data_IF_565747916590
#
_entry.id   IF_565747916590
#
_cell.length_a   1.000
_cell.length_b   1.000
_cell.length_c   1.000
_cell.angle_alpha   90.00
_cell.angle_beta   90.00
_cell.angle_gamma   90.00
#
_symmetry.space_group_name_H-M   'P 1'
#
loop_
_entity.id
_entity.type
_entity.pdbx_description
1 polymer ?
#
# COMPACT_ATOMS: atom_id res chain seq x y z
N UNK A 1 25.13 14.72 -32.48
CA UNK A 1 25.27 13.87 -32.00
C UNK A 1 23.72 13.60 -31.43
N UNK A 2 23.00 12.72 -31.63
CA UNK A 2 21.63 12.04 -31.26
C UNK A 2 21.66 12.44 -29.59
N UNK A 3 20.51 13.18 -29.37
CA UNK A 3 20.51 13.38 -27.66
C UNK A 3 19.09 12.03 -27.30
N UNK A 4 19.53 11.41 -26.35
CA UNK A 4 18.97 9.87 -26.15
C UNK A 4 18.04 10.65 -24.78
N UNK A 5 16.93 10.28 -24.64
CA UNK A 5 15.68 10.91 -23.12
C UNK A 5 15.39 9.46 -23.01
N UNK A 6 15.34 9.53 -21.37
CA UNK A 6 14.63 8.17 -20.53
C UNK A 6 14.19 9.08 -19.98
N UNK A 7 12.83 8.38 -20.10
CA UNK A 7 11.95 8.95 -18.45
C UNK A 7 11.70 7.35 -17.90
N UNK A 8 12.19 7.31 -16.41
CA UNK A 8 12.61 7.02 -15.44
C UNK A 8 11.35 7.10 -14.38
N UNK A 9 10.03 5.94 -14.79
CA UNK A 9 9.51 5.79 -13.22
C UNK A 9 10.11 5.22 -11.60
N UNK A 10 10.61 5.78 -11.20
CA UNK A 10 10.95 5.26 -10.26
C UNK A 10 10.09 5.30 -8.07
N UNK A 11 9.88 4.42 -7.86
CA UNK A 11 8.63 4.33 -6.68
C UNK A 11 9.94 4.51 -5.67
N UNK A 12 9.46 5.43 -4.43
CA UNK A 12 10.54 5.45 -3.48
C UNK A 12 9.62 6.28 -2.18
N UNK A 13 9.86 5.45 -1.00
CA UNK A 13 9.33 6.10 0.37
C UNK A 13 10.16 6.26 1.50
N UNK A 14 9.76 7.91 1.81
CA UNK A 14 10.71 8.29 2.89
C UNK A 14 9.50 9.22 4.04
N UNK A 15 9.80 9.06 5.16
CA UNK A 15 8.87 10.22 5.77
C UNK A 15 9.39 10.44 7.27
N UNK A 16 9.17 11.69 7.77
CA UNK A 16 9.83 12.20 9.11
C UNK A 16 9.06 13.27 9.69
N UNK A 17 8.43 13.07 11.03
CA UNK A 17 7.30 14.48 11.03
C UNK A 17 7.62 14.81 12.41
N UNK A 18 7.04 16.54 12.95
CA UNK A 18 7.15 17.14 13.58
C UNK A 18 5.44 17.64 13.90
N UNK A 19 4.34 17.73 14.86
CA UNK A 19 4.15 18.52 16.15
C UNK A 19 3.08 20.22 16.51
N UNK A 20 1.63 19.40 16.69
CA UNK A 20 1.18 20.20 17.43
C UNK A 20 0.61 21.05 17.22
N UNK A 21 -0.95 21.87 17.74
CA UNK A 21 -1.95 22.00 18.92
C UNK A 21 -3.21 22.40 18.17
N UNK A 22 -4.32 21.65 19.01
CA UNK A 22 -5.33 21.82 19.78
C UNK A 22 -6.25 23.18 18.82
N UNK A 23 -7.86 23.11 18.76
CA UNK A 23 -9.06 23.98 19.11
C UNK A 23 -10.14 23.28 18.72
N UNK A 24 -11.60 23.81 19.88
CA UNK A 24 -12.71 23.10 19.86
C UNK A 24 -14.01 23.99 20.20
N UNK A 25 -14.91 23.41 19.46
CA UNK A 25 -16.50 23.65 19.63
C UNK A 25 -17.68 23.06 18.80
N UNK A 26 -18.26 22.83 19.55
CA UNK A 26 -19.62 22.19 19.73
C UNK A 26 -20.54 23.11 18.85
N UNK A 27 -21.28 22.14 17.69
CA UNK A 27 -22.63 22.30 17.31
C UNK A 27 -22.98 21.44 16.90
N UNK A 28 -24.84 20.63 16.94
CA UNK A 28 -24.97 19.28 16.73
C UNK A 28 -24.90 19.79 14.83
N UNK A 29 -24.45 18.14 14.71
CA UNK A 29 -24.25 18.35 12.81
C UNK A 29 -26.12 17.93 12.57
N UNK A 30 -26.07 18.30 11.23
CA UNK A 30 -27.73 18.64 10.35
C UNK A 30 -27.44 17.19 9.83
N UNK A 31 -28.72 16.85 9.50
CA UNK A 31 -28.86 15.50 9.38
C UNK A 31 -28.32 15.36 7.04
N UNK A 32 -27.35 14.70 7.30
CA UNK A 32 -26.77 14.80 6.00
C UNK A 32 -27.58 13.74 4.84
N UNK A 33 -28.24 14.76 3.73
CA UNK A 33 -28.58 14.55 2.34
C UNK A 33 -27.64 14.60 1.41
N UNK A 34 -26.78 13.32 1.13
CA UNK A 34 -26.21 12.98 0.38
C UNK A 34 -25.97 13.40 -1.26
N UNK A 35 -25.12 14.09 -2.10
CA UNK A 35 -25.37 15.02 -3.07
C UNK A 35 -25.11 16.61 -3.02
N UNK A 36 -24.56 16.98 -3.08
CA UNK A 36 -24.15 18.57 -3.11
C UNK A 36 -22.85 18.54 -3.82
N UNK A 37 -22.71 19.70 -5.02
CA UNK A 37 -21.78 19.89 -5.62
C UNK A 37 -21.03 21.55 -4.62
N UNK A 38 -19.65 21.50 -5.07
CA UNK A 38 -19.29 22.77 -4.10
C UNK A 38 -18.05 23.01 -5.58
N UNK A 39 -18.69 24.58 -5.38
CA UNK A 39 -17.83 25.68 -6.28
C UNK A 39 -16.80 26.80 -5.35
N UNK A 40 -15.88 27.15 -6.37
CA UNK A 40 -15.01 28.30 -6.31
C UNK A 40 -15.51 29.79 -6.86
N UNK A 41 -15.81 31.02 -6.25
CA UNK A 41 -16.57 31.88 -6.95
C UNK A 41 -15.44 32.84 -8.29
N UNK A 42 -14.52 31.74 -8.79
CA UNK A 42 -14.40 32.86 -9.96
C UNK A 42 -13.92 31.71 -11.43
N UNK A 43 -15.45 32.07 -11.68
CA UNK A 43 -15.46 32.10 -13.48
C UNK A 43 -15.04 30.39 -14.04
N UNK A 44 -15.45 29.26 -14.35
CA UNK A 44 -16.50 29.41 -15.56
C UNK A 44 -15.62 28.12 -16.79
N UNK A 45 -16.06 26.99 -16.59
CA UNK A 45 -15.85 25.70 -17.13
C UNK A 45 -16.41 24.25 -16.58
N UNK A 46 -17.49 24.02 -16.87
CA UNK A 46 -18.23 22.37 -16.96
C UNK A 46 -17.49 21.08 -17.04
N UNK A 47 -17.95 20.39 -16.58
CA UNK A 47 -17.80 18.97 -16.42
C UNK A 47 -18.78 17.96 -16.61
N UNK A 48 -18.83 16.84 -17.23
CA UNK A 48 -20.26 15.89 -17.62
C UNK A 48 -19.48 14.77 -16.86
N UNK A 49 -20.44 14.18 -16.43
CA UNK A 49 -20.30 12.70 -15.56
C UNK A 49 -19.47 11.38 -16.89
N UNK A 50 -19.01 10.75 -15.86
CA UNK A 50 -18.70 9.16 -15.87
C UNK A 50 -19.10 8.64 -14.45
N UNK A 51 -20.10 7.52 -14.27
CA UNK A 51 -20.59 6.67 -13.50
C UNK A 51 -18.95 6.19 -12.38
N UNK A 52 -19.47 6.03 -11.28
CA UNK A 52 -18.67 5.50 -10.11
C UNK A 52 -17.09 4.61 -10.45
N UNK A 53 -16.40 5.43 -9.82
CA UNK A 53 -15.33 5.19 -8.09
C UNK A 53 -15.99 5.91 -7.11
N UNK A 54 -16.03 5.02 -6.47
CA UNK A 54 -15.75 4.90 -4.49
C UNK A 54 -14.05 5.06 -4.21
N UNK A 55 -13.85 5.97 -3.85
CA UNK A 55 -12.27 5.93 -3.37
C UNK A 55 -12.59 6.32 -2.09
N UNK A 56 -12.16 5.05 -1.01
CA UNK A 56 -11.69 4.86 0.58
C UNK A 56 -10.23 4.95 0.27
N UNK A 57 -9.60 6.13 0.74
CA UNK A 57 -8.10 6.02 0.81
C UNK A 57 -7.63 6.91 2.31
N UNK A 58 -7.54 6.08 3.29
CA UNK A 58 -6.52 6.48 4.46
C UNK A 58 -7.15 8.01 5.01
N UNK A 59 -7.14 7.39 6.68
CA UNK A 59 -7.18 9.04 7.42
C UNK A 59 -6.25 9.69 7.72
N UNK A 60 -6.02 10.82 7.12
CA UNK A 60 -5.44 11.64 7.41
C UNK A 60 -5.56 12.54 8.71
N UNK A 61 -5.66 12.44 9.78
CA UNK A 61 -5.81 12.77 11.21
C UNK A 61 -5.42 15.05 10.86
N UNK A 62 -5.98 15.30 10.58
CA UNK A 62 -5.80 16.76 10.78
C UNK A 62 -7.20 17.41 12.26
N UNK A 63 -6.27 18.67 12.85
CA UNK A 63 -6.99 18.93 14.18
C UNK A 63 -8.41 19.83 13.09
N UNK A 64 -9.21 20.36 13.90
CA UNK A 64 -10.22 20.91 13.95
C UNK A 64 -9.80 22.06 13.24
N UNK A 65 -9.09 23.25 13.91
CA UNK A 65 -8.94 24.22 13.45
C UNK A 65 -8.49 24.64 12.10
N UNK A 66 -7.56 23.29 11.29
CA UNK A 66 -7.06 23.27 10.13
C UNK A 66 -8.11 23.35 8.50
N UNK A 67 -9.14 22.66 9.05
CA UNK A 67 -10.21 22.53 7.92
C UNK A 67 -11.23 24.07 7.38
N UNK A 68 -10.34 24.86 7.88
CA UNK A 68 -11.61 25.99 7.65
C UNK A 68 -10.79 27.46 7.04
N UNK A 69 -9.22 27.06 6.18
CA UNK A 69 -8.75 28.08 5.51
C UNK A 69 -7.95 27.28 4.22
N UNK A 70 -7.83 25.89 4.37
CA UNK A 70 -7.54 25.50 2.72
C UNK A 70 -8.14 24.79 1.98
N UNK A 71 -7.79 25.03 0.50
CA UNK A 71 -8.25 24.71 -0.53
C UNK A 71 -6.48 23.40 -1.03
N UNK A 72 -7.68 22.21 -1.31
CA UNK A 72 -6.61 21.17 -1.75
C UNK A 72 -6.60 21.59 -2.69
N UNK A 73 -5.29 21.62 -3.20
CA UNK A 73 -4.49 21.88 -5.00
C UNK A 73 -3.21 20.43 -4.73
N UNK A 74 -3.16 19.78 -4.93
CA UNK A 74 -1.97 18.72 -5.57
C UNK A 74 -2.05 17.65 -6.47
N UNK A 75 -2.07 17.50 -7.74
CA UNK A 75 -2.15 16.38 -8.94
C UNK A 75 -0.90 15.56 -8.68
N UNK A 76 -0.49 15.00 -8.16
CA UNK A 76 0.67 13.78 -7.99
C UNK A 76 0.01 13.21 -8.73
N UNK A 77 1.66 12.67 -10.28
CA UNK A 77 1.54 12.15 -11.37
C UNK A 77 1.52 10.50 -10.69
N UNK A 78 0.11 9.53 -10.27
CA UNK A 78 0.56 8.77 -10.37
C UNK A 78 -0.63 7.67 -11.27
N UNK A 79 -0.34 6.41 -12.08
CA UNK A 79 -0.84 5.86 -12.87
C UNK A 79 -2.09 5.48 -12.41
N UNK A 80 -3.24 5.19 -12.89
CA UNK A 80 -4.22 4.63 -12.58
C UNK A 80 -4.21 2.96 -12.28
N UNK A 81 -4.69 1.97 -11.38
CA UNK A 81 -4.21 1.50 -11.33
C UNK A 81 -5.00 0.48 -10.06
N UNK A 82 -5.42 -0.50 -9.80
CA UNK A 82 -6.34 -1.46 -8.67
C UNK A 82 -5.50 -2.76 -8.35
N UNK A 83 -4.51 -2.55 -7.77
CA UNK A 83 -3.32 -3.26 -7.20
C UNK A 83 -3.52 -3.96 -5.95
N UNK A 84 -3.96 -3.03 -5.32
CA UNK A 84 -3.80 -3.17 -3.31
C UNK A 84 -5.23 -3.23 -2.84
N UNK A 85 -5.89 -3.94 -2.32
CA UNK A 85 -6.37 -3.85 -1.16
C UNK A 85 -6.13 -4.14 -0.02
N UNK A 86 -6.48 -3.49 1.41
CA UNK A 86 -6.03 -3.86 2.79
C UNK A 86 -7.69 -4.59 3.33
N UNK A 87 -7.45 -5.10 4.16
CA UNK A 87 -8.68 -5.48 4.78
C UNK A 87 -7.70 -5.95 6.58
N UNK A 88 -9.27 -6.09 7.52
CA UNK A 88 -8.63 -6.42 8.46
C UNK A 88 -9.46 -6.81 9.46
N UNK A 89 -8.92 -7.69 10.95
CA UNK A 89 -9.29 -8.60 11.49
C UNK A 89 -8.64 -8.63 13.18
N UNK A 90 -9.81 -8.68 13.84
CA UNK A 90 -9.28 -8.56 15.48
C UNK A 90 -9.75 -9.69 16.08
N UNK A 91 -8.68 -9.65 17.52
CA UNK A 91 -8.99 -10.41 18.95
C UNK A 91 -9.00 -10.12 19.81
N UNK A 92 -9.58 -10.26 21.27
CA UNK A 92 -9.05 -9.69 22.49
C UNK A 92 -9.26 -10.65 23.38
N UNK A 93 -8.42 -10.82 24.54
CA UNK A 93 -8.10 -12.07 25.47
C UNK A 93 -7.28 -11.63 26.87
N UNK A 94 -8.20 -11.98 28.45
CA UNK A 94 -7.67 -11.81 29.16
C UNK A 94 -6.65 -13.02 29.29
N UNK A 95 -5.18 -12.80 29.70
CA UNK A 95 -4.05 -14.21 29.84
C UNK A 95 -4.32 -14.35 31.47
N UNK A 96 -4.46 -13.76 32.34
CA UNK A 96 -4.01 -14.30 33.43
C UNK A 96 -5.28 -13.72 34.50
N UNK A 97 -6.24 -14.73 34.69
CA UNK A 97 -7.23 -14.32 35.58
C UNK A 97 -8.12 -15.70 35.78
N UNK A 98 -8.07 -16.61 37.02
CA UNK A 98 -8.75 -17.68 37.34
C UNK A 98 -9.98 -16.85 38.29
N UNK A 99 -11.10 -17.33 37.74
CA UNK A 99 -12.22 -17.08 38.19
C UNK A 99 -12.56 -17.95 39.74
N UNK A 100 -12.15 -18.98 39.77
CA UNK A 100 -12.33 -19.62 41.48
C UNK A 100 -11.34 -19.59 42.33
N UNK A 101 -10.59 -18.61 42.18
CA UNK A 101 -9.01 -19.32 43.01
C UNK A 101 -8.88 -17.29 43.46
N UNK A 102 -8.71 -16.49 42.86
CA UNK A 102 -8.05 -15.29 42.74
C UNK A 102 -6.72 -15.60 43.12
N UNK A 103 -6.05 -16.50 42.21
CA UNK A 103 -5.03 -16.40 42.07
C UNK A 103 -4.40 -15.82 40.23
N UNK A 104 -3.27 -14.88 40.63
CA UNK A 104 -3.03 -14.57 39.47
C UNK A 104 -1.61 -15.29 38.83
N UNK A 105 -1.59 -15.37 37.46
CA UNK A 105 -0.51 -16.54 36.74
C UNK A 105 -0.01 -15.22 36.61
N UNK A 106 1.67 -15.47 37.38
CA UNK A 106 3.12 -14.47 36.81
C UNK A 106 3.65 -15.01 35.35
N UNK A 107 3.23 -15.85 35.14
CA UNK A 107 4.16 -15.96 33.64
C UNK A 107 2.41 -17.23 32.86
N UNK A 108 2.47 -17.26 31.44
CA UNK A 108 1.67 -18.07 30.95
C UNK A 108 2.25 -18.09 29.26
N UNK A 109 1.60 -18.44 28.50
CA UNK A 109 1.36 -19.03 26.66
C UNK A 109 0.13 -19.25 26.54
N UNK A 110 -0.41 -18.23 25.43
CA UNK A 110 -1.83 -17.98 25.02
C UNK A 110 -1.67 -18.49 23.44
N UNK A 111 -2.23 -19.49 23.03
CA UNK A 111 -2.41 -19.33 21.67
C UNK A 111 -3.32 -19.21 21.10
N UNK A 112 -3.77 -18.54 20.03
CA UNK A 112 -4.78 -18.25 19.59
C UNK A 112 -5.99 -19.14 18.90
N UNK A 113 -6.88 -18.79 18.36
CA UNK A 113 -7.44 -19.33 16.98
C UNK A 113 -6.61 -18.82 16.11
N UNK A 114 -7.16 -20.09 14.79
CA UNK A 114 -6.32 -19.49 13.52
C UNK A 114 -7.34 -18.87 12.76
N UNK A 115 -6.86 -17.36 12.37
CA UNK A 115 -7.67 -16.16 11.28
C UNK A 115 -7.34 -17.12 10.15
N UNK A 116 -8.19 -16.89 9.11
CA UNK A 116 -8.40 -16.92 7.59
C UNK A 116 -8.82 -15.79 7.16
N UNK A 117 -8.07 -15.57 6.19
CA UNK A 117 -7.82 -14.56 5.08
C UNK A 117 -9.16 -14.14 3.59
N UNK A 118 -9.67 -15.59 4.13
CA UNK A 118 -10.39 -16.00 2.77
C UNK A 118 -9.57 -16.36 1.63
N UNK A 119 -8.48 -16.12 1.20
CA UNK A 119 -7.35 -16.18 0.43
C UNK A 119 -5.73 -16.25 1.12
N UNK A 120 -4.70 -16.34 0.17
CA UNK A 120 -3.57 -15.96 0.51
C UNK A 120 -3.25 -14.66 0.11
N UNK A 121 -2.52 -14.16 1.33
CA UNK A 121 -2.34 -12.89 1.43
C UNK A 121 -1.15 -12.48 1.85
N UNK A 122 0.13 -11.09 1.99
CA UNK A 122 1.30 -10.73 2.52
C UNK A 122 0.66 -10.15 3.73
N UNK A 123 0.93 -11.00 5.24
CA UNK A 123 0.91 -10.03 6.20
C UNK A 123 1.89 -9.17 5.86
N UNK A 124 1.45 -7.65 6.29
CA UNK A 124 1.88 -6.51 6.84
C UNK A 124 2.73 -6.44 8.15
N UNK A 125 1.58 -5.69 9.24
CA UNK A 125 1.59 -5.83 10.54
C UNK A 125 0.59 -6.09 11.07
N UNK A 126 0.72 -6.19 12.42
CA UNK A 126 -0.27 -6.84 13.58
C UNK A 126 0.13 -5.15 14.40
N UNK A 127 -1.26 -4.80 14.84
CA UNK A 127 -1.31 -3.89 16.07
C UNK A 127 -2.13 -4.61 16.94
N UNK A 128 -1.63 -4.40 18.41
CA UNK A 128 -2.45 -4.82 19.43
C UNK A 128 -2.05 -3.98 20.80
N UNK A 129 -2.57 -4.69 22.09
CA UNK A 129 -2.71 -3.93 22.81
C UNK A 129 -2.15 -4.58 24.22
N UNK A 130 -1.56 -4.30 25.78
CA UNK A 130 -1.47 -4.95 26.61
C UNK A 130 -2.15 -4.08 27.87
N UNK A 131 -2.03 -4.82 28.47
CA UNK A 131 -2.11 -4.08 30.16
C UNK A 131 -1.38 -4.90 31.52
N UNK A 132 -1.36 -4.53 32.20
CA UNK A 132 -0.99 -5.14 33.47
C UNK A 132 0.17 -5.18 33.75
N UNK A 133 1.60 -5.20 33.06
CA UNK A 133 2.95 -4.93 33.09
C UNK A 133 3.65 -4.12 32.23
N UNK A 134 4.47 -3.47 32.69
CA UNK A 134 4.59 -2.74 31.49
C UNK A 134 5.75 -3.10 30.10
N UNK A 135 6.67 -4.28 30.76
CA UNK A 135 7.61 -5.29 29.54
C UNK A 135 6.95 -6.59 30.21
N UNK A 136 6.23 -7.61 29.50
CA UNK A 136 5.59 -9.12 29.84
C UNK A 136 5.15 -9.13 28.86
N UNK A 137 4.75 -8.93 27.55
CA UNK A 137 4.32 -9.77 26.58
C UNK A 137 4.99 -9.79 25.06
N UNK A 138 5.27 -10.84 24.67
CA UNK A 138 5.65 -11.27 23.95
C UNK A 138 4.81 -11.97 22.69
N UNK A 139 4.68 -11.37 21.55
CA UNK A 139 3.74 -12.30 20.58
C UNK A 139 4.79 -12.43 19.45
N UNK A 140 4.36 -13.83 18.76
CA UNK A 140 4.73 -14.62 17.77
C UNK A 140 4.14 -15.49 16.84
N UNK A 141 4.55 -15.05 15.48
CA UNK A 141 3.61 -15.55 14.35
C UNK A 141 3.58 -16.67 13.35
N UNK A 142 2.78 -17.43 13.14
CA UNK A 142 3.12 -18.32 12.56
C UNK A 142 1.84 -18.28 11.44
N UNK A 143 2.42 -18.70 9.62
CA UNK A 143 1.18 -19.22 8.86
C UNK A 143 1.14 -20.36 8.45
N UNK A 144 0.25 -20.33 7.61
CA UNK A 144 0.03 -22.10 6.91
C UNK A 144 -0.86 -22.01 5.77
N UNK A 145 -1.18 -22.73 4.99
CA UNK A 145 -1.95 -23.14 4.24
C UNK A 145 -3.69 -23.84 4.38
N UNK A 146 -3.55 -24.27 5.88
CA UNK A 146 -4.37 -25.19 5.90
C UNK A 146 -5.08 -24.75 7.69
N UNK A 147 -6.54 -24.63 7.91
CA UNK A 147 -6.76 -24.15 8.96
C UNK A 147 -6.41 -24.98 10.48
N UNK A 148 -6.06 -26.39 10.28
CA UNK A 148 -5.56 -26.72 11.39
C UNK A 148 -3.94 -26.98 11.25
N UNK A 149 -2.96 -26.39 12.18
CA UNK A 149 -1.67 -26.34 12.23
C UNK A 149 -0.96 -27.52 12.24
N UNK A 150 -0.33 -27.80 11.29
CA UNK A 150 0.39 -29.11 10.56
C UNK A 150 1.82 -28.85 10.64
N UNK A 151 2.68 -29.76 10.22
CA UNK A 151 4.27 -29.40 9.94
C UNK A 151 4.51 -28.77 8.27
N UNK A 152 3.83 -27.95 7.27
CA UNK A 152 3.66 -27.85 6.41
C UNK A 152 3.49 -26.30 6.98
N UNK A 153 3.23 -25.37 8.15
CA UNK A 153 2.91 -24.41 8.87
C UNK A 153 4.08 -23.66 8.75
N UNK A 154 4.54 -22.23 9.49
CA UNK A 154 6.03 -21.98 9.01
C UNK A 154 6.27 -22.00 10.87
N UNK A 155 7.57 -22.15 10.99
CA UNK A 155 7.75 -22.13 12.67
C UNK A 155 7.11 -20.61 13.18
N UNK A 156 7.48 -20.65 14.47
CA UNK A 156 6.72 -19.60 15.22
C UNK A 156 7.57 -18.41 15.31
N UNK A 157 8.00 -17.30 14.62
CA UNK A 157 8.54 -16.19 13.83
C UNK A 157 8.78 -15.22 15.14
N UNK A 158 9.79 -14.89 15.69
CA UNK A 158 10.25 -13.93 16.36
C UNK A 158 9.72 -12.67 16.02
N UNK A 159 9.00 -11.36 16.40
CA UNK A 159 9.13 -9.59 15.95
C UNK A 159 11.22 -9.96 16.32
N UNK A 160 11.52 -9.32 15.12
CA UNK A 160 12.94 -8.75 15.82
C UNK A 160 12.79 -7.41 16.49
N UNK A 161 13.31 -7.20 17.16
CA UNK A 161 13.71 -5.21 17.89
C UNK A 161 14.39 -4.35 16.67
N UNK A 162 14.62 -4.87 15.68
CA UNK A 162 15.84 -3.99 15.10
C UNK A 162 14.79 -3.58 13.64
N UNK A 163 15.23 -2.10 13.22
CA UNK A 163 14.86 -1.30 12.27
C UNK A 163 13.10 -1.24 11.92
N UNK A 164 12.42 -0.76 13.26
CA UNK A 164 10.84 -0.85 13.55
C UNK A 164 10.28 -2.01 12.91
N UNK A 165 11.06 -3.21 13.02
CA UNK A 165 9.97 -4.58 13.11
C UNK A 165 9.19 -4.39 14.08
N UNK A 166 9.17 -3.88 15.12
CA UNK A 166 9.12 -3.75 16.98
C UNK A 166 8.94 -2.89 17.36
N UNK A 167 7.60 -1.85 18.13
CA UNK A 167 7.98 -0.95 18.58
C UNK A 167 6.63 -0.95 19.65
N UNK A 168 6.72 -0.81 21.14
CA UNK A 168 5.64 -0.97 22.26
C UNK A 168 5.85 0.60 22.53
N UNK A 169 4.36 1.77 23.11
CA UNK A 169 4.77 3.04 23.23
C UNK A 169 3.51 2.68 24.80
N UNK A 170 3.89 2.90 25.56
CA UNK A 170 3.24 2.80 26.88
C UNK A 170 2.01 4.28 26.62
N UNK A 171 0.95 4.15 27.14
CA UNK A 171 -0.07 5.51 26.90
C UNK A 171 -0.68 5.53 27.93
N UNK A 172 0.00 6.49 28.47
CA UNK A 172 -0.35 6.87 30.27
C UNK A 172 -1.90 8.00 29.44
N UNK A 173 -3.02 7.69 30.41
CA UNK A 173 -2.83 7.49 31.68
C UNK A 173 -3.80 5.98 31.18
N UNK A 174 -3.97 5.84 30.35
CA UNK A 174 -4.73 4.40 30.15
C UNK A 174 -3.78 2.92 31.02
N UNK A 175 -2.80 2.72 30.95
CA UNK A 175 -2.30 1.73 31.52
C UNK A 175 -1.94 0.86 30.79
N UNK A 176 -2.55 1.21 29.58
CA UNK A 176 -2.17 -0.16 28.31
C UNK A 176 -1.02 0.41 27.50
N UNK A 177 0.00 -0.57 27.21
CA UNK A 177 0.93 -0.58 26.12
C UNK A 177 0.41 -0.81 24.58
N UNK A 178 0.87 0.66 24.13
CA UNK A 178 0.33 -0.23 22.49
C UNK A 178 1.29 -0.49 21.47
N UNK A 179 1.38 -1.77 21.14
CA UNK A 179 2.53 -2.36 20.01
C UNK A 179 1.88 -2.61 18.61
N UNK A 180 2.88 -2.49 17.85
CA UNK A 180 3.14 -2.42 16.60
C UNK A 180 4.32 -3.81 16.26
N UNK A 181 4.19 -4.66 15.33
CA UNK A 181 4.44 -5.20 15.01
C UNK A 181 4.54 -5.61 13.23
N UNK A 182 5.96 -5.21 12.72
CA UNK A 182 5.46 -5.30 11.59
C UNK A 182 5.95 -7.14 11.01
N UNK A 183 4.90 -7.50 10.32
CA UNK A 183 5.30 -9.07 9.50
C UNK A 183 5.62 -9.36 8.28
N UNK A 184 6.57 -8.37 7.48
CA UNK A 184 7.55 -8.18 6.69
C UNK A 184 8.52 -9.70 6.92
N UNK A 185 8.22 -10.60 6.04
CA UNK A 185 8.89 -12.09 6.18
C UNK A 185 8.39 -13.11 6.61
N UNK A 186 7.44 -12.62 6.96
CA UNK A 186 6.44 -13.94 6.86
C UNK A 186 5.82 -14.29 5.70
N UNK A 187 5.97 -15.64 5.62
CA UNK A 187 5.29 -16.17 4.43
C UNK A 187 3.81 -15.61 4.05
N UNK A 188 3.60 -15.38 2.60
CA UNK A 188 2.49 -14.86 2.36
C UNK A 188 1.63 -16.35 2.34
N UNK A 189 0.08 -16.53 2.81
CA UNK A 189 -0.62 -17.84 3.85
C UNK A 189 -2.30 -17.29 4.13
N UNK A 190 -2.50 -17.86 3.55
CA UNK A 190 -4.25 -17.73 3.46
C UNK A 190 -4.58 -17.33 5.22
N UNK A 191 -4.13 -18.00 6.31
CA UNK A 191 -4.22 -18.63 7.54
C UNK A 191 -2.80 -18.19 8.31
N UNK A 192 -3.11 -17.78 9.55
CA UNK A 192 -2.48 -16.87 10.37
C UNK A 192 -2.80 -17.08 11.78
N UNK A 193 -2.14 -17.31 13.00
CA UNK A 193 -1.98 -17.68 14.40
C UNK A 193 -0.69 -17.18 14.68
N UNK A 194 -1.09 -16.58 16.26
CA UNK A 194 -0.22 -15.86 16.85
C UNK A 194 -0.26 -16.34 18.53
N UNK A 195 0.83 -16.44 18.73
CA UNK A 195 1.16 -16.64 20.21
C UNK A 195 1.45 -15.71 21.19
N UNK A 196 0.79 -15.50 22.40
CA UNK A 196 1.08 -14.59 22.99
C UNK A 196 1.96 -15.41 24.34
N UNK A 197 3.28 -15.24 24.39
CA UNK A 197 3.96 -15.37 26.12
C UNK A 197 3.72 -14.47 27.06
N UNK A 198 3.69 -14.54 27.83
CA UNK A 198 3.45 -13.35 29.03
C UNK A 198 4.69 -13.62 30.47
N UNK A 199 4.86 -12.63 31.10
CA UNK A 199 5.31 -12.80 32.43
C UNK A 199 5.14 -11.33 33.02
N UNK A 200 4.47 -11.13 34.26
CA UNK A 200 4.13 -10.28 35.47
C UNK A 200 5.01 -10.53 36.55
N UNK A 201 5.95 -9.50 36.65
CA UNK A 201 6.75 -9.40 37.97
C UNK A 201 5.72 -9.28 39.48
N UNK A 202 3.83 -8.82 39.29
CA UNK A 202 3.18 -8.02 39.91
C UNK A 202 2.09 -9.67 40.04
N UNK A 203 2.07 -10.65 41.42
CA UNK A 203 1.45 -11.90 41.92
C UNK A 203 -0.07 -11.55 41.94
N UNK A 204 -0.39 -9.65 41.61
CA UNK A 204 -1.82 -9.40 41.96
C UNK A 204 -2.07 -8.43 40.57
N UNK A 205 -1.48 -8.26 39.47
CA UNK A 205 -2.01 -7.97 38.39
C UNK A 205 -1.72 -8.95 37.36
N UNK A 206 -3.33 -9.02 36.71
CA UNK A 206 -3.77 -9.67 36.00
C UNK A 206 -2.83 -9.00 34.43
N UNK A 207 -2.13 -9.76 33.72
CA UNK A 207 -1.59 -9.73 32.33
C UNK A 207 -2.58 -9.26 31.35
N UNK A 208 -3.63 -8.17 30.47
CA UNK A 208 -4.36 -8.77 29.54
C UNK A 208 -4.19 -8.26 27.91
N UNK A 209 -4.36 -8.86 27.26
CA UNK A 209 -4.13 -8.72 25.42
C UNK A 209 -5.35 -7.77 24.89
N UNK A 210 -5.00 -7.40 24.69
CA UNK A 210 -6.57 -6.39 23.98
C UNK A 210 -6.40 -6.45 22.55
N UNK A 211 -7.30 -6.38 21.24
CA UNK A 211 -7.35 -5.70 20.18
C UNK A 211 -5.88 -6.06 19.16
N UNK A 212 -5.91 -7.33 19.30
CA UNK A 212 -4.30 -8.10 18.04
C UNK A 212 -5.56 -7.43 16.66
N UNK A 213 -5.10 -6.09 16.06
CA UNK A 213 -5.24 -6.44 14.72
C UNK A 213 -3.97 -6.82 13.91
N UNK A 214 -5.02 -7.26 12.67
CA UNK A 214 -3.92 -7.39 11.39
C UNK A 214 -4.17 -6.55 10.57
N UNK A 215 -3.11 -6.29 9.42
CA UNK A 215 -3.02 -5.58 8.25
C UNK A 215 -2.15 -6.67 7.07
N UNK A 216 -3.17 -6.96 6.38
CA UNK A 216 -2.75 -7.67 4.89
C UNK A 216 -3.01 -7.14 3.86
N UNK A 217 -2.08 -7.11 3.15
CA UNK A 217 -2.14 -6.91 1.50
C UNK A 217 -2.73 -8.18 0.49
N UNK A 218 -3.75 -8.08 -0.56
CA UNK A 218 -4.54 -8.95 -1.52
C UNK A 218 -3.68 -8.76 -2.89
N UNK A 219 -3.27 -9.72 -3.45
CA UNK A 219 -2.66 -10.02 -5.01
C UNK A 219 -4.08 -10.04 -5.24
N UNK A 220 -4.35 -9.38 -6.72
CA UNK A 220 -5.41 -9.90 -7.66
C UNK A 220 -4.94 -10.56 -8.47
N UNK A 221 -6.13 -11.82 -8.66
CA UNK A 221 -5.72 -12.73 -9.75
C UNK A 221 -5.84 -12.18 -11.13
N UNK A 222 -6.02 -10.99 -11.71
CA UNK A 222 -6.01 -10.04 -12.56
C UNK A 222 -5.50 -8.77 -12.47
N UNK A 223 -5.20 -7.78 -13.19
CA UNK A 223 -5.36 -6.50 -13.47
C UNK A 223 -4.71 -5.75 -14.76
N UNK A 224 -4.96 -4.51 -14.75
CA UNK A 224 -4.47 -3.84 -15.71
C UNK A 224 -4.09 -2.27 -15.31
N UNK A 225 -2.46 -2.08 -16.08
CA UNK A 225 -2.16 -0.76 -15.61
C UNK A 225 -2.23 0.06 -16.71
N UNK A 226 -2.09 1.30 -16.99
CA UNK A 226 -2.22 2.36 -17.72
C UNK A 226 -1.38 2.99 -17.43
N UNK A 227 0.11 3.73 -18.19
CA UNK A 227 1.09 4.34 -17.94
C UNK A 227 0.24 6.02 -18.11
N UNK A 228 0.90 7.15 -17.77
CA UNK A 228 0.69 8.55 -18.30
C UNK A 228 1.13 8.67 -19.56
N UNK A 229 0.07 9.24 -20.47
CA UNK A 229 0.58 9.36 -22.07
C UNK A 229 2.08 10.06 -21.65
N UNK A 230 2.45 9.61 -22.94
CA UNK A 230 4.13 10.17 -22.92
C UNK A 230 4.61 10.60 -23.94
N UNK A 231 4.54 12.44 -24.07
CA UNK A 231 4.52 13.42 -25.40
C UNK A 231 5.98 14.21 -25.17
N UNK A 232 6.30 13.58 -26.11
CA UNK A 232 7.97 13.56 -26.28
C UNK A 232 8.05 14.93 -26.78
N UNK A 233 8.68 15.99 -26.07
CA UNK A 233 8.99 17.60 -26.93
C UNK A 233 9.65 17.12 -27.77
N UNK A 234 9.63 17.33 -29.41
CA UNK A 234 10.23 17.53 -30.48
C UNK A 234 10.74 16.06 -30.68
N UNK A 235 9.64 15.55 -30.63
CA UNK A 235 9.66 13.92 -31.01
C UNK A 235 10.35 13.62 -32.05
N UNK A 236 11.00 13.07 -32.79
CA UNK A 236 11.75 12.53 -34.23
C UNK A 236 11.90 11.22 -34.15
N UNK A 237 11.83 10.60 -33.44
CA UNK A 237 11.50 8.65 -34.09
C UNK A 237 11.78 8.58 -32.45
N UNK A 238 10.79 7.25 -32.38
CA UNK A 238 10.63 6.17 -31.36
C UNK A 238 11.58 5.09 -31.10
N UNK A 239 12.12 4.92 -30.38
CA UNK A 239 13.54 3.96 -30.14
C UNK A 239 12.85 2.67 -29.73
N UNK A 240 13.06 2.59 -28.41
CA UNK A 240 12.72 1.35 -27.71
C UNK A 240 12.06 1.11 -26.50
N UNK A 241 11.07 0.06 -26.19
CA UNK A 241 10.87 0.26 -24.86
C UNK A 241 11.96 -0.22 -23.87
N UNK A 242 11.91 0.28 -22.61
CA UNK A 242 12.66 -0.31 -21.35
C UNK A 242 11.75 -0.43 -20.40
N UNK A 243 11.88 -2.05 -19.88
CA UNK A 243 11.24 -3.14 -19.15
C UNK A 243 11.99 -3.71 -18.03
N UNK A 244 12.29 -3.54 -16.96
CA UNK A 244 12.40 -4.33 -15.81
C UNK A 244 11.27 -4.45 -14.78
N UNK A 245 11.04 -6.10 -14.74
CA UNK A 245 9.54 -6.78 -13.91
C UNK A 245 10.65 -7.97 -13.42
N UNK A 246 9.97 -8.33 -12.29
CA UNK A 246 10.17 -9.84 -11.37
C UNK A 246 8.71 -10.25 -12.07
N UNK A 247 8.43 -11.52 -12.86
CA UNK A 247 7.64 -12.62 -13.12
C UNK A 247 7.62 -13.70 -12.35
N UNK A 248 7.16 -14.25 -11.12
CA UNK A 248 6.80 -15.47 -10.73
C UNK A 248 6.96 -16.39 -11.41
N UNK A 249 6.77 -17.45 -10.97
CA UNK A 249 5.98 -19.10 -11.57
C UNK A 249 4.81 -18.85 -11.74
N UNK A 250 3.93 -19.38 -12.18
CA UNK A 250 2.34 -19.38 -12.09
C UNK A 250 1.57 -17.82 -12.29
N UNK A 251 2.64 -16.71 -12.59
CA UNK A 251 2.26 -16.22 -13.25
C UNK A 251 2.31 -15.38 -14.67
N UNK A 252 1.79 -14.03 -14.73
CA UNK A 252 2.26 -13.86 -16.49
C UNK A 252 2.17 -12.47 -16.69
N UNK A 253 2.60 -11.56 -17.10
CA UNK A 253 2.65 -10.29 -17.16
C UNK A 253 3.14 -9.72 -18.46
N UNK A 254 2.01 -9.40 -19.12
CA UNK A 254 2.08 -8.87 -20.95
C UNK A 254 2.06 -7.15 -21.09
N UNK A 255 3.42 -6.74 -21.08
CA UNK A 255 3.23 -4.98 -21.42
C UNK A 255 2.95 -5.04 -23.12
N UNK A 256 1.69 -4.35 -23.55
CA UNK A 256 1.55 -3.49 -25.11
C UNK A 256 2.31 -2.27 -24.86
N UNK A 257 2.42 -1.77 -25.96
CA UNK A 257 2.48 -0.57 -26.56
C UNK A 257 1.16 0.07 -26.97
N UNK A 258 0.72 1.08 -26.36
CA UNK A 258 -1.10 1.70 -26.85
C UNK A 258 -1.06 3.07 -27.33
N UNK A 259 -1.92 3.53 -28.38
CA UNK A 259 -2.45 5.30 -28.39
C UNK A 259 -2.86 5.14 -27.33
N UNK A 260 -3.48 6.14 -27.20
CA UNK A 260 -4.01 7.16 -26.40
C UNK A 260 -5.39 7.10 -25.60
N UNK A 261 -6.06 6.06 -27.07
CA UNK A 261 -7.54 5.60 -27.12
C UNK A 261 -7.47 4.06 -26.89
N UNK A 262 -6.01 3.37 -26.62
CA UNK A 262 -6.09 1.89 -25.82
C UNK A 262 -5.80 1.32 -27.43
N UNK A 263 -5.88 1.65 -28.78
CA UNK A 263 -5.18 0.64 -29.74
C UNK A 263 -4.24 0.61 -29.91
N UNK A 264 -3.83 -0.98 -29.51
CA UNK A 264 -2.70 -1.85 -29.71
C UNK A 264 -1.65 -1.43 -30.74
N UNK A 265 -0.05 -0.64 -30.48
CA UNK A 265 0.46 -0.57 -31.96
C UNK A 265 1.38 -2.00 -31.76
N UNK A 266 1.75 -2.30 -30.74
CA UNK A 266 2.65 -3.48 -29.95
C UNK A 266 2.39 -3.98 -29.15
N UNK A 267 1.90 -5.72 -29.77
CA UNK A 267 1.63 -6.48 -28.18
C UNK A 267 2.76 -6.58 -27.66
N UNK A 268 2.56 -7.37 -26.44
CA UNK A 268 3.89 -8.04 -25.98
C UNK A 268 4.91 -7.95 -25.88
N UNK A 269 5.28 -6.16 -25.70
CA UNK A 269 6.66 -5.79 -25.88
C UNK A 269 7.32 -6.16 -24.73
N UNK A 270 9.09 -6.58 -24.77
CA UNK A 270 9.81 -6.51 -24.34
C UNK A 270 10.73 -5.76 -24.00
N UNK A 271 11.63 -6.01 -22.92
CA UNK A 271 12.64 -4.81 -23.00
C UNK A 271 13.42 -4.78 -24.06
N UNK A 272 13.76 -3.36 -24.78
CA UNK A 272 14.37 -3.37 -26.30
C UNK A 272 13.36 -3.86 -26.67
N UNK A 273 12.37 -3.95 -27.45
CA UNK A 273 11.50 -4.15 -28.34
C UNK A 273 11.28 -3.05 -29.00
N UNK A 274 11.80 -2.76 -30.31
CA UNK A 274 12.20 -1.64 -31.24
C UNK A 274 10.66 -0.96 -31.42
N UNK A 275 10.62 0.34 -31.60
CA UNK A 275 9.55 0.77 -31.68
C UNK A 275 9.66 2.34 -33.32
N UNK A 276 10.75 1.81 -33.74
CA UNK A 276 10.83 2.64 -35.15
C UNK A 276 9.62 2.42 -36.30
N UNK A 277 9.19 1.48 -36.01
CA UNK A 277 8.05 1.14 -37.28
C UNK A 277 6.35 1.89 -36.77
N UNK A 278 7.00 2.51 -35.83
CA UNK A 278 6.08 3.85 -35.38
C UNK A 278 6.15 5.20 -35.89
N UNK A 279 4.94 5.40 -36.79
CA UNK A 279 5.04 7.04 -37.21
C UNK A 279 4.79 8.00 -36.45
N UNK A 280 5.77 8.60 -35.65
CA UNK A 280 5.60 10.09 -34.60
C UNK A 280 4.58 11.00 -35.18
N UNK A 281 4.42 11.15 -36.37
CA UNK A 281 3.30 12.53 -36.74
C UNK A 281 2.06 11.38 -36.54
N UNK A 282 1.40 10.36 -37.19
CA UNK A 282 0.29 9.56 -36.27
C UNK A 282 0.33 9.21 -35.16
N UNK A 283 1.75 9.00 -34.47
CA UNK A 283 1.72 8.73 -32.98
C UNK A 283 2.25 9.57 -32.16
N UNK A 284 2.00 10.90 -32.11
CA UNK A 284 3.19 11.46 -31.07
C UNK A 284 2.53 11.39 -29.84
N UNK A 285 2.36 10.64 -29.01
CA UNK A 285 1.83 9.96 -27.80
C UNK A 285 1.61 8.80 -27.49
N UNK A 286 2.51 7.62 -26.85
CA UNK A 286 1.56 6.39 -26.85
C UNK A 286 1.73 5.97 -25.23
N UNK A 287 1.20 5.38 -24.91
CA UNK A 287 1.29 4.50 -23.40
C UNK A 287 2.06 3.79 -23.50
N UNK A 288 2.01 2.68 -22.38
CA UNK A 288 2.38 1.20 -21.97
C UNK A 288 1.05 0.68 -21.54
N UNK A 289 0.53 -0.52 -21.42
CA UNK A 289 -0.59 -1.31 -20.80
C UNK A 289 -0.01 -2.00 -20.29
N UNK A 290 0.24 -2.78 -18.80
CA UNK A 290 0.72 -3.81 -18.16
C UNK A 290 -0.38 -4.53 -18.69
N UNK A 291 -0.65 -5.69 -18.07
CA UNK A 291 -2.16 -6.97 -17.81
C UNK A 291 -1.00 -8.09 -17.45
N UNK A 292 -1.75 -8.08 -16.27
CA UNK A 292 -1.11 -9.31 -15.52
C UNK A 292 -2.34 -10.16 -14.92
N UNK A 293 -1.62 -11.19 -14.82
CA UNK A 293 -3.21 -12.65 -14.41
C UNK A 293 -1.99 -13.90 -13.60
N UNK A 294 -2.31 -14.42 -12.29
CA UNK A 294 -1.73 -15.28 -11.81
C UNK A 294 -2.59 -15.95 -11.56
N UNK A 295 -2.54 -17.50 -11.55
CA UNK A 295 -3.19 -18.68 -10.46
C UNK A 295 -3.11 -18.61 -9.61
N UNK A 296 -2.12 -18.06 -8.72
CA UNK A 296 -1.90 -18.27 -7.44
C UNK A 296 -1.94 -16.97 -6.46
N UNK A 297 -2.88 -16.65 -5.72
CA UNK A 297 -3.28 -15.65 -5.02
C UNK A 297 -2.09 -15.11 -4.01
N UNK A 298 -1.06 -15.95 -3.97
CA UNK A 298 0.17 -15.52 -3.02
C UNK A 298 1.43 -14.95 -3.73
N UNK A 299 1.09 -14.47 -4.94
CA UNK A 299 2.10 -14.08 -5.74
C UNK A 299 1.97 -13.58 -7.06
N UNK A 300 2.44 -12.39 -7.22
CA UNK A 300 1.96 -11.63 -8.15
C UNK A 300 3.56 -10.59 -9.15
N UNK A 301 2.87 -10.55 -10.40
CA UNK A 301 4.18 -10.18 -11.29
C UNK A 301 4.45 -8.58 -10.53
N UNK A 302 5.82 -8.04 -10.49
CA UNK A 302 6.26 -7.26 -10.46
C UNK A 302 6.85 -6.04 -11.52
N UNK A 303 6.40 -5.06 -11.62
CA UNK A 303 7.30 -3.95 -12.68
C UNK A 303 8.02 -2.91 -12.02
N UNK A 304 9.52 -3.59 -11.56
CA UNK A 304 10.07 -2.27 -11.15
C UNK A 304 10.43 -0.80 -12.34
N UNK A 305 10.36 -1.21 -12.94
CA UNK A 305 11.03 0.62 -14.33
C UNK A 305 10.52 -0.52 -15.59
N UNK A 306 9.53 0.71 -16.02
CA UNK A 306 8.71 0.66 -17.54
C UNK A 306 8.72 1.86 -18.11
N UNK A 307 9.25 2.16 -19.29
CA UNK A 307 9.65 3.20 -20.17
C UNK A 307 9.77 2.79 -21.47
N UNK A 308 9.63 4.40 -22.03
CA UNK A 308 10.21 4.55 -23.31
C UNK A 308 11.49 5.44 -23.80
N UNK A 309 12.36 5.10 -24.94
CA UNK A 309 13.21 6.20 -25.39
C UNK A 309 13.01 6.48 -26.88
N UNK A 310 13.02 7.60 -27.25
CA UNK A 310 13.15 8.19 -28.23
C UNK A 310 14.35 9.33 -28.69
N UNK A 311 14.33 9.58 -29.69
CA UNK A 311 15.40 10.52 -30.23
C UNK A 311 14.47 12.16 -30.80
N UNK A 312 14.81 13.10 -30.43
CA UNK A 312 14.83 14.33 -30.64
C UNK A 312 15.03 15.26 -31.91
N UNK A 313 14.41 15.85 -32.42
CA UNK A 313 15.32 17.11 -33.17
C UNK A 313 16.24 17.81 -32.50
N UNK A 314 17.13 17.98 -33.47
CA UNK A 314 18.32 18.77 -32.31
C UNK A 314 17.56 20.17 -32.93
N UNK A 315 17.29 21.13 -31.83
CA UNK A 315 17.04 22.47 -31.42
C UNK A 315 18.36 22.82 -31.83
N UNK A 316 18.33 23.41 -32.90
CA UNK A 316 19.75 24.89 -33.77
C UNK A 316 19.01 26.07 -33.63
N UNK A 317 20.29 26.36 -32.05
CA UNK A 317 19.44 27.68 -31.68
C UNK A 317 20.13 28.77 -32.61
N UNK A 318 19.70 29.52 -33.36
CA UNK A 318 20.01 30.53 -34.27
C UNK A 318 20.33 31.75 -33.35
N UNK A 319 21.22 32.46 -32.77
CA UNK A 319 21.61 33.49 -32.12
C UNK A 319 20.84 34.87 -33.03
N UNK A 320 20.03 35.30 -32.76
CA UNK A 320 19.34 36.34 -33.22
C UNK A 320 20.44 37.71 -32.73
N UNK A 321 20.93 38.17 -33.64
CA UNK A 321 22.05 39.53 -33.07
C UNK A 321 20.89 40.91 -33.68
N UNK A 322 20.49 41.20 -32.43
CA UNK A 322 19.93 42.63 -32.67
C UNK A 322 20.79 43.51 -33.34
N UNK A 323 19.56 44.31 -34.08
CA UNK A 323 20.61 45.40 -34.23
C UNK A 323 20.27 46.71 -33.51
#
# INVERSE_FOLDING_TARGET
MPIIVVLLGVISTSYSPANGQNAQGDDKPPEVIQGGSWKDDFWQGKLEQSENIDVQLSFLLLKYTEQLHWKQTWKEHFAEGEFWQTEAISDSVRLAWDEDGQEFYSAGIYTSTVFYAGRAVDWVFSEWKYSGTPEGVFIQFRTGETQNPDDGWSGWMVPRMGNFEYLCAYTLPSGNTDCFTNLNGINSSPYIQYRASFKSDHPSTTVELYDIDFLYGIHCLSGSALSIPIPPADLREWESVLISSTVPADTTLVIDVVTTDGTVLIPDAMNGTSLKGIDPHDHPVIQLRASLTTTDASVSPGIDVWGLKWIIWHRQFIPIAGR
#
